data_IF_866022385432
#
_entry.id   IF_866022385432
#
_cell.length_a   1.000
_cell.length_b   1.000
_cell.length_c   1.000
_cell.angle_alpha   90.00
_cell.angle_beta   90.00
_cell.angle_gamma   90.00
#
_symmetry.space_group_name_H-M   'P 1'
#
loop_
_entity.id
_entity.type
_entity.pdbx_description
1 polymer ?
#
# COMPACT_ATOMS: atom_id res chain seq x y z
N UNK A 1 -5.80 6.69 12.12
CA UNK A 1 -6.14 6.46 10.69
C UNK A 1 -6.71 5.29 10.35
N UNK A 2 -7.08 4.74 9.32
CA UNK A 2 -7.63 3.27 8.82
C UNK A 2 -6.78 3.08 7.94
N UNK A 3 -6.38 1.57 7.89
CA UNK A 3 -5.66 1.22 7.16
C UNK A 3 -6.58 0.89 5.47
N UNK A 4 -6.22 1.33 4.26
CA UNK A 4 -7.59 0.95 3.19
C UNK A 4 -6.91 -0.55 2.87
N UNK A 5 -6.24 -1.18 3.40
CA UNK A 5 -6.07 -2.56 2.68
C UNK A 5 -6.51 -3.73 4.12
N UNK A 6 -6.44 -3.50 4.91
CA UNK A 6 -7.49 -4.23 5.94
C UNK A 6 -8.35 -3.59 6.89
N UNK A 7 -8.67 -2.53 6.64
CA UNK A 7 -9.71 -1.70 7.56
C UNK A 7 -9.43 -1.66 8.58
N UNK A 8 -8.28 -1.91 9.60
CA UNK A 8 -8.15 -1.72 10.72
C UNK A 8 -6.94 -0.12 11.42
N UNK A 9 -6.95 -0.17 12.18
CA UNK A 9 -6.76 1.01 12.65
C UNK A 9 -5.37 1.10 12.81
N UNK A 10 -4.29 2.33 11.96
CA UNK A 10 -2.88 2.27 11.65
C UNK A 10 -2.46 3.16 12.70
N UNK A 11 -1.69 2.68 13.84
CA UNK A 11 -0.63 3.33 14.50
C UNK A 11 0.16 4.39 14.18
N UNK A 12 0.31 5.66 14.50
CA UNK A 12 1.71 6.18 13.92
C UNK A 12 3.28 6.01 13.91
N UNK A 13 2.93 4.91 14.29
CA UNK A 13 4.42 3.95 14.08
C UNK A 13 4.51 3.00 12.89
N UNK A 14 3.51 2.37 12.36
CA UNK A 14 3.44 1.79 10.90
C UNK A 14 2.24 2.30 10.24
N UNK A 15 2.34 3.83 10.44
CA UNK A 15 1.54 5.11 9.49
C UNK A 15 2.45 4.68 7.67
N UNK A 16 1.78 4.58 7.10
CA UNK A 16 2.22 4.78 5.58
C UNK A 16 1.20 5.51 4.73
N UNK A 17 1.71 6.40 4.34
CA UNK A 17 0.67 7.38 3.05
C UNK A 17 1.29 7.39 1.60
N UNK A 18 0.52 6.32 1.24
CA UNK A 18 0.59 6.64 -0.63
C UNK A 18 -0.45 6.20 -1.45
N UNK A 19 -0.52 7.56 -1.88
CA UNK A 19 -1.34 8.00 -3.37
C UNK A 19 -2.44 8.54 -2.15
N UNK A 20 -2.58 9.29 -1.16
CA UNK A 20 -3.56 10.06 -0.30
C UNK A 20 -4.13 8.99 0.72
N UNK A 21 -3.53 7.66 0.07
CA UNK A 21 -4.19 6.26 1.07
C UNK A 21 -3.37 6.34 2.14
N UNK A 22 -3.84 5.87 3.53
CA UNK A 22 -3.12 5.25 4.60
C UNK A 22 -2.96 4.04 4.83
N UNK A 23 -1.79 2.82 4.78
CA UNK A 23 -1.55 2.19 5.36
C UNK A 23 -1.16 1.61 6.50
N UNK A 24 -0.72 0.50 7.35
CA UNK A 24 0.14 -0.03 7.57
C UNK A 24 1.37 -0.46 6.58
N UNK A 25 2.86 -0.25 7.27
CA UNK A 25 4.02 -0.33 6.42
C UNK A 25 4.01 -2.16 6.34
N UNK A 26 3.18 -3.14 7.04
CA UNK A 26 3.37 -4.31 6.59
C UNK A 26 2.15 -4.80 5.58
N UNK A 27 1.14 -3.76 5.45
CA UNK A 27 -0.21 -4.03 4.31
C UNK A 27 0.11 -3.40 3.17
N UNK A 28 0.67 -2.24 3.27
CA UNK A 28 1.41 -1.70 1.71
C UNK A 28 2.17 -2.95 1.01
N UNK A 29 1.20 -3.66 0.53
CA UNK A 29 1.67 -5.10 -0.84
C UNK A 29 0.69 -4.88 -1.73
N UNK A 30 1.06 -5.34 -3.12
CA UNK A 30 0.63 -5.63 -4.38
C UNK A 30 -0.57 -6.69 -4.78
N UNK A 31 -1.25 -5.82 -4.73
CA UNK A 31 -2.70 -6.82 -5.27
C UNK A 31 -2.80 -7.87 -5.73
N UNK A 32 -1.70 -7.80 -6.72
CA UNK A 32 -1.45 -9.22 -7.88
C UNK A 32 -0.92 -10.04 -7.11
N UNK A 33 0.82 -9.97 -6.60
CA UNK A 33 1.54 -10.89 -5.92
C UNK A 33 1.69 -10.46 -4.29
N UNK A 34 0.91 -10.52 -4.01
CA UNK A 34 1.33 -9.83 -2.16
C UNK A 34 2.70 -9.15 -1.86
N UNK A 35 3.33 -9.19 -2.95
CA UNK A 35 4.82 -8.22 -2.34
C UNK A 35 4.42 -7.56 -1.90
N UNK A 36 5.56 -6.95 -0.57
CA UNK A 36 5.58 -5.94 0.08
C UNK A 36 5.93 -4.81 -0.96
N UNK A 37 5.81 -3.39 -1.22
CA UNK A 37 6.16 -2.66 -1.88
C UNK A 37 6.93 -1.17 -1.08
N UNK A 38 7.58 -0.45 -1.89
CA UNK A 38 8.09 0.39 -1.18
C UNK A 38 7.75 1.65 -2.06
N UNK A 39 7.60 2.92 -0.89
CA UNK A 39 7.14 4.15 -1.93
C UNK A 39 8.10 4.91 -2.49
N UNK A 40 9.29 4.12 -3.17
CA UNK A 40 10.03 4.70 -4.25
C UNK A 40 9.80 3.79 -5.52
N UNK A 41 8.92 2.41 -5.14
CA UNK A 41 8.62 1.80 -6.05
C UNK A 41 7.41 0.98 -5.88
N UNK A 42 6.30 1.69 -6.25
CA UNK A 42 5.44 1.24 -6.32
C UNK A 42 4.58 1.91 -7.80
N UNK A 43 3.19 1.13 -7.99
CA UNK A 43 2.10 2.26 -8.96
C UNK A 43 0.78 1.85 -8.67
N UNK A 44 -0.17 2.69 -8.29
CA UNK A 44 -1.45 3.31 -8.09
C UNK A 44 -2.10 3.16 -9.02
N UNK A 45 -3.35 2.39 -8.97
CA UNK A 45 -4.24 2.22 -10.01
C UNK A 45 -5.93 1.82 -9.61
N UNK A 46 -6.63 3.02 -9.19
CA UNK A 46 -8.30 2.94 -9.05
C UNK A 46 -7.92 2.41 -7.49
N UNK A 47 -7.09 3.27 -6.65
CA UNK A 47 -7.11 2.86 -5.03
C UNK A 47 -5.99 1.35 -5.10
N UNK A 48 -5.71 0.81 -6.03
CA UNK A 48 -5.06 -0.53 -5.97
C UNK A 48 -3.31 -0.25 -5.84
N UNK A 49 -2.95 -1.23 -5.46
CA UNK A 49 -1.31 -0.89 -5.34
C UNK A 49 -0.39 -2.31 -6.24
N UNK A 50 0.05 -1.44 -6.90
CA UNK A 50 0.77 -2.78 -7.89
C UNK A 50 2.29 -2.74 -7.62
N UNK A 51 2.76 -3.32 -7.80
CA UNK A 51 4.77 -3.05 -8.04
C UNK A 51 4.57 -3.27 -9.55
N UNK A 52 6.28 -2.45 -10.01
CA UNK A 52 6.20 -2.01 -10.98
C UNK A 52 6.44 -3.17 -12.20
N UNK A 53 6.62 -4.21 -12.35
CA UNK A 53 6.73 -5.27 -13.28
C UNK A 53 5.26 -5.93 -12.95
N UNK A 54 4.06 -5.82 -12.52
CA UNK A 54 2.76 -6.23 -12.83
C UNK A 54 1.73 -5.17 -13.16
N UNK A 55 2.63 -3.82 -13.23
CA UNK A 55 1.51 -2.41 -13.41
C UNK A 55 2.24 -2.13 -14.85
N UNK A 56 3.95 -2.84 -15.28
CA UNK A 56 4.33 -2.43 -16.78
C UNK A 56 3.60 -3.32 -17.74
#
# INVERSE_FOLDING_TARGET
EMCTACQKTVYPMERLVADKFVFHNACFCCKHCHTKLSLGSYAALHGEFYCKPHFQ
#
